data_IF_828136526482
#
_entry.id   IF_828136526482
#
_cell.length_a   1.000
_cell.length_b   1.000
_cell.length_c   1.000
_cell.angle_alpha   90.00
_cell.angle_beta   90.00
_cell.angle_gamma   90.00
#
_symmetry.space_group_name_H-M   'P 1'
#
loop_
_entity.id
_entity.type
_entity.pdbx_description
1 polymer ?
#
# COMPACT_ATOMS: atom_id res chain seq x y z
N UNK A 1 25.82 -14.94 3.93
CA UNK A 1 24.58 -13.89 3.49
C UNK A 1 23.42 -14.32 4.93
N UNK A 2 23.63 -13.32 5.80
CA UNK A 2 22.61 -14.13 6.53
C UNK A 2 21.36 -13.87 6.71
N UNK A 3 20.01 -15.20 6.60
CA UNK A 3 18.93 -14.91 5.85
C UNK A 3 18.00 -15.33 6.82
N UNK A 4 17.26 -14.30 7.61
CA UNK A 4 15.70 -15.25 8.52
C UNK A 4 14.91 -15.57 7.24
N UNK A 5 13.85 -17.15 7.71
CA UNK A 5 13.04 -17.50 7.18
C UNK A 5 11.63 -16.01 6.20
N UNK A 6 11.51 -15.47 7.59
CA UNK A 6 10.44 -14.33 7.46
C UNK A 6 11.01 -13.60 6.22
N UNK A 7 12.25 -13.15 6.12
CA UNK A 7 12.52 -12.29 5.38
C UNK A 7 13.26 -13.25 3.93
N UNK A 8 13.52 -14.10 3.74
CA UNK A 8 13.48 -15.02 2.91
C UNK A 8 11.77 -14.85 1.86
N UNK A 9 10.57 -14.98 3.03
CA UNK A 9 9.45 -14.80 2.40
C UNK A 9 9.17 -13.89 1.96
N UNK A 10 9.41 -12.38 2.39
CA UNK A 10 9.48 -10.81 2.08
C UNK A 10 9.91 -11.06 0.96
N UNK A 11 11.24 -11.71 0.56
CA UNK A 11 12.17 -11.41 -0.72
C UNK A 11 11.38 -12.11 -1.50
N UNK A 12 10.80 -13.70 -1.75
CA UNK A 12 10.06 -13.94 -2.89
C UNK A 12 8.59 -13.52 -2.95
N UNK A 13 8.41 -13.17 -1.84
CA UNK A 13 7.15 -12.15 -2.50
C UNK A 13 7.04 -10.74 -3.22
N UNK A 14 8.08 -10.14 -2.50
CA UNK A 14 8.51 -8.79 -3.66
C UNK A 14 9.23 -8.65 -4.35
N UNK A 15 9.84 -10.17 -5.02
CA UNK A 15 10.61 -10.30 -6.37
C UNK A 15 9.21 -11.06 -7.27
N UNK A 16 7.93 -11.45 -7.27
CA UNK A 16 7.00 -11.43 -8.01
C UNK A 16 7.49 -12.82 -9.09
N UNK A 17 8.03 -13.80 -8.61
CA UNK A 17 8.49 -14.67 -9.77
C UNK A 17 9.94 -13.80 -10.48
N UNK A 18 10.50 -12.80 -10.72
CA UNK A 18 11.41 -12.56 -11.27
C UNK A 18 12.82 -12.95 -10.49
N UNK A 19 13.76 -13.72 -10.89
CA UNK A 19 14.99 -13.99 -10.00
C UNK A 19 15.82 -13.05 -10.13
N UNK A 20 15.97 -12.18 -11.26
CA UNK A 20 16.81 -11.11 -11.48
C UNK A 20 16.46 -9.91 -10.31
N UNK A 21 15.39 -9.72 -9.81
CA UNK A 21 14.69 -8.88 -8.78
C UNK A 21 15.30 -9.11 -7.25
N UNK A 22 14.84 -10.66 -7.46
CA UNK A 22 15.26 -11.06 -6.25
C UNK A 22 16.54 -11.35 -5.70
N UNK A 23 17.37 -11.20 -6.75
CA UNK A 23 19.37 -11.18 -6.06
C UNK A 23 19.19 -10.02 -5.73
N UNK A 24 19.04 -8.95 -6.64
CA UNK A 24 18.85 -7.69 -6.43
C UNK A 24 18.37 -7.21 -5.18
N UNK A 25 17.79 -7.32 -5.00
CA UNK A 25 16.91 -7.34 -3.66
C UNK A 25 17.80 -7.89 -1.91
N UNK A 26 17.97 -9.50 -2.51
CA UNK A 26 18.77 -9.92 -1.23
C UNK A 26 20.20 -9.13 -1.58
N UNK A 27 20.51 -8.67 -2.40
CA UNK A 27 22.25 -7.65 -2.49
C UNK A 27 22.26 -6.48 -1.89
N UNK A 28 21.10 -6.02 -2.28
CA UNK A 28 21.33 -4.37 -1.49
C UNK A 28 20.90 -4.63 -0.40
N UNK A 29 20.36 -5.27 0.13
CA UNK A 29 19.91 -5.89 1.58
C UNK A 29 20.75 -6.30 2.64
N UNK A 30 21.53 -6.96 2.11
CA UNK A 30 22.64 -7.73 2.45
C UNK A 30 23.67 -6.59 3.26
N UNK A 31 24.32 -5.71 1.99
CA UNK A 31 25.25 -4.60 1.96
C UNK A 31 24.71 -3.87 3.21
N UNK A 32 23.24 -3.11 2.67
CA UNK A 32 22.81 -1.93 3.25
C UNK A 32 22.75 -2.07 5.11
N UNK A 33 22.30 -3.75 5.36
CA UNK A 33 22.38 -4.20 6.68
C UNK A 33 22.64 -5.07 7.90
N UNK A 34 23.28 -5.95 6.43
CA UNK A 34 23.91 -7.34 7.13
C UNK A 34 23.69 -8.33 7.18
N UNK A 35 22.16 -8.46 7.66
CA UNK A 35 21.47 -9.24 8.07
C UNK A 35 20.01 -8.81 7.35
N UNK A 36 19.42 -10.13 6.36
CA UNK A 36 18.07 -10.09 5.63
C UNK A 36 17.22 -10.19 6.68
N UNK A 37 16.30 -9.47 6.95
CA UNK A 37 14.94 -9.29 7.81
C UNK A 37 14.07 -9.15 6.92
N UNK A 38 12.71 -9.71 7.65
CA UNK A 38 11.30 -9.29 6.80
C UNK A 38 11.47 -7.42 6.45
N UNK A 39 11.60 -6.98 7.91
CA UNK A 39 11.56 -5.50 7.92
C UNK A 39 13.05 -4.53 6.98
N UNK A 40 13.73 -5.01 7.21
CA UNK A 40 15.44 -4.80 6.39
C UNK A 40 14.90 -4.95 4.61
N UNK A 41 14.17 -6.05 4.39
CA UNK A 41 13.79 -6.19 2.75
C UNK A 41 12.87 -5.13 2.44
N UNK A 42 12.17 -5.00 3.52
CA UNK A 42 10.43 -4.24 2.99
C UNK A 42 10.98 -2.52 2.82
N UNK A 43 11.63 -2.75 3.84
CA UNK A 43 12.73 -0.96 4.13
C UNK A 43 13.63 -0.88 2.92
N UNK A 44 14.59 -1.62 2.49
CA UNK A 44 15.48 -1.53 1.33
C UNK A 44 14.58 -1.39 0.24
N UNK A 45 13.31 -1.60 -0.26
CA UNK A 45 12.81 -1.66 -1.34
C UNK A 45 11.81 -0.51 -1.33
N UNK A 46 11.64 0.08 -0.19
CA UNK A 46 10.85 1.30 -0.35
C UNK A 46 9.57 0.88 -0.48
N UNK A 47 8.90 -0.60 0.16
CA UNK A 47 8.24 -1.08 0.10
C UNK A 47 7.00 -1.39 0.83
N UNK A 48 5.90 -0.93 1.37
CA UNK A 48 4.81 -0.54 2.60
C UNK A 48 5.12 -2.17 2.99
N UNK A 49 5.08 -1.69 4.80
CA UNK A 49 5.00 -3.12 5.81
C UNK A 49 3.51 -3.54 5.58
N UNK A 50 3.11 -4.40 5.72
CA UNK A 50 1.39 -4.82 5.72
C UNK A 50 1.10 -3.85 7.28
N UNK A 51 1.66 -4.10 8.34
CA UNK A 51 1.03 -3.01 9.25
C UNK A 51 1.23 -1.59 9.11
N UNK A 52 1.50 -1.04 8.07
CA UNK A 52 1.59 0.17 7.18
C UNK A 52 0.49 0.62 6.79
N UNK A 53 0.31 -0.37 5.56
CA UNK A 53 -0.84 -0.71 5.07
C UNK A 53 -2.10 -0.98 5.99
N UNK A 54 -2.33 -1.70 6.92
CA UNK A 54 -3.83 -1.93 7.60
C UNK A 54 -3.73 -0.38 8.18
N UNK A 55 -2.50 0.37 8.65
CA UNK A 55 -2.94 1.60 9.36
C UNK A 55 -3.62 2.36 8.47
N UNK A 56 -2.86 2.54 7.16
CA UNK A 56 -3.63 3.67 6.14
C UNK A 56 -4.93 3.12 6.05
N UNK A 57 -5.21 1.87 5.99
CA UNK A 57 -6.72 1.63 5.76
C UNK A 57 -7.74 1.77 6.84
N UNK A 58 -7.35 1.86 7.80
CA UNK A 58 -8.03 2.04 9.44
C UNK A 58 -8.10 3.66 9.14
N UNK A 59 -7.34 4.44 9.33
CA UNK A 59 -7.27 5.94 9.16
C UNK A 59 -8.31 6.51 7.61
N UNK A 60 -8.41 5.81 6.65
CA UNK A 60 -9.51 6.13 5.33
C UNK A 60 -10.58 5.80 5.82
N UNK A 61 -11.01 4.73 7.05
CA UNK A 61 -11.89 4.08 6.90
C UNK A 61 -12.87 4.95 8.58
N UNK A 62 -12.12 5.18 9.12
CA UNK A 62 -12.46 5.72 10.53
C UNK A 62 -12.13 7.45 10.68
N UNK A 63 -11.25 7.89 10.74
CA UNK A 63 -10.60 8.91 10.47
C UNK A 63 -11.37 10.19 9.46
N UNK A 64 -11.15 11.42 9.91
CA UNK A 64 -11.31 12.60 8.57
C UNK A 64 -10.61 12.97 7.61
N UNK A 65 -10.94 13.53 6.71
CA UNK A 65 -10.43 13.58 5.69
C UNK A 65 -8.71 14.11 5.80
N UNK A 66 -9.02 15.31 6.35
CA UNK A 66 -7.64 16.15 6.60
C UNK A 66 -6.66 14.97 7.69
N UNK A 67 -7.51 14.84 8.55
CA UNK A 67 -6.29 13.62 9.70
C UNK A 67 -5.78 12.96 8.19
N UNK A 68 -6.71 12.22 7.98
CA UNK A 68 -5.87 11.00 7.05
C UNK A 68 -5.38 11.01 6.54
N UNK A 69 -5.36 12.22 5.67
CA UNK A 69 -4.26 12.50 4.34
C UNK A 69 -3.20 13.19 5.23
N UNK A 70 -3.17 13.88 6.05
CA UNK A 70 -2.03 14.01 6.88
C UNK A 70 -1.29 13.13 7.85
N UNK A 71 -1.72 12.10 8.08
CA UNK A 71 -0.84 11.01 8.77
C UNK A 71 -0.82 9.84 7.47
N UNK A 72 -1.16 9.93 6.37
CA UNK A 72 -0.44 9.13 5.18
C UNK A 72 0.65 9.57 4.37
N UNK A 73 0.22 10.92 4.42
CA UNK A 73 1.37 11.78 3.85
C UNK A 73 2.59 12.12 4.62
N UNK A 74 2.53 12.09 5.98
CA UNK A 74 4.03 12.19 6.85
C UNK A 74 4.59 10.38 6.54
N UNK A 75 3.70 9.34 7.10
CA UNK A 75 4.06 8.08 6.44
C UNK A 75 5.14 7.54 5.26
N UNK A 76 4.49 8.56 3.98
CA UNK A 76 4.76 7.79 2.91
C UNK A 76 5.86 9.15 2.84
N UNK A 77 6.00 10.12 3.39
CA UNK A 77 7.19 10.98 3.02
C UNK A 77 8.12 10.30 4.20
N UNK A 78 7.86 10.08 5.49
CA UNK A 78 9.47 9.03 6.25
C UNK A 78 9.85 8.04 5.81
N UNK A 79 8.77 7.41 5.40
CA UNK A 79 9.35 5.63 4.91
C UNK A 79 9.41 5.59 3.44
N UNK A 80 9.39 6.73 2.18
CA UNK A 80 9.88 6.67 1.21
C UNK A 80 8.77 6.09 0.25
N UNK A 81 7.59 6.09 0.65
CA UNK A 81 6.55 4.96 0.37
C UNK A 81 6.18 5.69 -1.03
N UNK A 82 5.65 4.90 -2.20
CA UNK A 82 5.15 5.33 -3.38
C UNK A 82 3.88 5.35 -3.31
N UNK A 83 2.79 6.28 -4.04
CA UNK A 83 1.40 5.90 -3.96
C UNK A 83 0.85 4.49 -4.43
N UNK A 84 1.71 3.73 -5.78
CA UNK A 84 1.24 3.25 -6.40
C UNK A 84 1.27 2.06 -5.48
N UNK A 85 2.48 1.58 -4.72
CA UNK A 85 2.59 0.62 -4.10
C UNK A 85 1.22 0.59 -2.92
N UNK A 86 1.35 1.71 -2.14
CA UNK A 86 -0.04 1.58 -1.53
C UNK A 86 -1.28 1.39 -2.22
N UNK A 87 -1.71 1.70 -3.20
CA UNK A 87 -2.55 1.33 -3.61
C UNK A 87 -2.79 -0.13 -3.99
N UNK A 88 -1.99 -0.55 -4.80
CA UNK A 88 -1.87 -1.96 -5.22
C UNK A 88 -2.33 -2.91 -3.42
N UNK A 89 -1.60 -2.07 -2.37
CA UNK A 89 -1.45 -3.15 -1.35
C UNK A 89 -2.66 -3.13 -0.30
N UNK A 90 -3.40 -2.27 -0.55
CA UNK A 90 -5.16 -1.15 -0.58
C UNK A 90 -6.33 -2.40 -1.15
N UNK A 91 -5.65 -2.96 -2.91
CA UNK A 91 -6.40 -3.19 -3.43
C UNK A 91 -6.72 -4.87 -2.59
N UNK A 92 -4.95 -5.50 -2.57
CA UNK A 92 -5.87 -6.79 -1.87
C UNK A 92 -6.41 -7.10 -0.35
N UNK A 93 -6.12 -5.68 0.19
CA UNK A 93 -6.84 -5.52 1.58
C UNK A 93 -8.49 -5.86 1.44
N UNK A 94 -8.88 -4.78 0.27
CA UNK A 94 -10.18 -4.48 0.43
C UNK A 94 -10.92 -5.92 -0.44
N UNK A 95 -10.59 -6.58 -1.23
CA UNK A 95 -11.06 -7.84 -1.79
C UNK A 95 -11.20 -9.17 0.26
N UNK A 96 -10.55 -8.61 1.13
CA UNK A 96 -10.86 -9.47 2.17
C UNK A 96 -11.40 -8.74 3.53
N UNK A 97 -12.09 -7.53 3.01
CA UNK A 97 -13.44 -6.82 3.66
C UNK A 97 -14.46 -7.34 3.17
N UNK A 98 -15.44 -7.14 4.38
CA UNK A 98 -16.67 -7.87 3.97
C UNK A 98 -17.70 -6.54 3.43
N UNK A 99 -17.47 -5.64 2.16
CA UNK A 99 -18.18 -4.61 1.71
C UNK A 99 -19.48 -5.17 0.95
N UNK A 100 -20.42 -4.65 0.74
CA UNK A 100 -21.97 -5.16 0.31
C UNK A 100 -21.29 -4.87 -1.56
N UNK A 101 -21.79 -5.82 -2.10
CA UNK A 101 -21.11 -6.37 -3.40
C UNK A 101 -21.09 -4.64 -4.56
N UNK A 102 -21.70 -4.39 -4.77
CA UNK A 102 -22.47 -3.05 -5.12
C UNK A 102 -21.48 -1.97 -4.88
N UNK A 103 -21.02 -1.54 -3.61
CA UNK A 103 -20.19 -0.71 -3.07
C UNK A 103 -18.76 -0.79 -3.53
N UNK A 104 -18.41 -2.46 -3.35
CA UNK A 104 -17.06 -3.04 -3.45
C UNK A 104 -16.86 -2.37 -5.19
N UNK A 105 -17.69 -3.02 -5.87
CA UNK A 105 -17.79 -2.63 -7.37
C UNK A 105 -17.19 -1.07 -7.77
N UNK A 106 -18.16 -0.12 -7.10
CA UNK A 106 -17.64 1.36 -7.01
C UNK A 106 -16.37 1.73 -6.39
N UNK A 107 -16.00 1.25 -5.37
CA UNK A 107 -14.70 1.18 -4.94
C UNK A 107 -13.92 1.22 -5.95
N UNK A 108 -13.99 -0.49 -6.53
CA UNK A 108 -12.72 -0.99 -7.38
C UNK A 108 -12.71 -0.05 -8.50
N UNK A 109 -14.13 0.61 -9.33
CA UNK A 109 -13.95 1.40 -10.31
C UNK A 109 -12.84 2.29 -9.55
N UNK A 110 -13.14 3.55 -8.74
CA UNK A 110 -12.64 4.40 -8.22
C UNK A 110 -11.12 4.09 -8.12
N UNK A 111 -10.35 3.25 -7.67
CA UNK A 111 -9.22 2.84 -7.95
C UNK A 111 -8.57 2.49 -8.63
N UNK A 112 -9.33 1.90 -9.98
CA UNK A 112 -8.73 1.77 -11.17
C UNK A 112 -8.36 2.85 -11.63
N UNK A 113 -9.53 3.89 -11.84
CA UNK A 113 -9.28 5.54 -12.45
C UNK A 113 -7.90 5.73 -11.87
N UNK A 114 -8.16 5.91 -10.21
CA UNK A 114 -6.42 6.52 -9.92
C UNK A 114 -5.19 5.63 -10.32
N UNK A 115 -5.26 4.61 -10.30
CA UNK A 115 -3.85 3.80 -10.91
C UNK A 115 -3.74 4.28 -12.00
N UNK A 116 -4.78 4.41 -13.08
CA UNK A 116 -4.46 5.06 -14.57
C UNK A 116 -4.41 6.04 -14.55
N UNK A 117 -4.72 7.32 -13.99
CA UNK A 117 -3.97 8.40 -13.66
C UNK A 117 -2.64 8.52 -13.29
N UNK A 118 -2.43 7.46 -12.04
CA UNK A 118 -0.69 7.94 -11.45
C UNK A 118 -0.08 7.31 -12.60
N UNK A 119 -0.28 5.97 -13.36
CA UNK A 119 0.66 5.57 -14.37
C UNK A 119 0.50 6.73 -15.63
N UNK A 120 -0.71 7.90 -15.96
CA UNK A 120 -0.50 8.24 -16.93
C UNK A 120 1.01 9.93 -16.47
N UNK A 121 1.39 9.72 -14.99
CA UNK A 121 2.15 10.50 -14.76
C UNK A 121 1.65 11.65 -13.67
N UNK A 122 0.14 11.59 -13.37
CA UNK A 122 -0.46 13.16 -12.65
C UNK A 122 0.29 12.98 -11.56
N UNK A 123 -0.37 14.16 -10.26
CA UNK A 123 0.57 14.29 -9.08
C UNK A 123 -0.19 13.53 -8.21
N UNK A 124 0.64 12.63 -7.57
CA UNK A 124 0.36 11.49 -6.78
C UNK A 124 -0.39 12.28 -5.33
N UNK A 125 0.37 14.07 -5.08
CA UNK A 125 -0.50 14.90 -4.20
C UNK A 125 -2.28 14.18 -4.37
N UNK A 126 -2.50 14.71 -5.41
CA UNK A 126 -3.89 14.62 -6.08
C UNK A 126 -4.56 13.43 -6.20
N UNK A 127 -3.93 12.57 -6.37
CA UNK A 127 -4.25 11.05 -6.56
C UNK A 127 -4.58 10.50 -4.72
N UNK A 128 -3.82 11.27 -4.52
CA UNK A 128 -4.06 10.37 -2.48
C UNK A 128 -5.06 11.25 -1.96
N UNK A 129 -5.60 12.03 -2.39
CA UNK A 129 -6.78 12.97 -1.74
C UNK A 129 -7.81 12.24 -2.70
N UNK A 130 -7.62 11.67 -3.83
CA UNK A 130 -8.81 11.00 -4.47
C UNK A 130 -8.96 9.72 -4.05
N UNK A 131 -8.04 8.95 -3.54
CA UNK A 131 -7.89 7.69 -2.81
C UNK A 131 -8.65 7.95 -1.26
N UNK A 132 -8.18 8.75 -0.77
CA UNK A 132 -9.76 8.83 0.52
C UNK A 132 -10.47 9.54 0.45
N UNK A 133 -10.96 10.06 -0.19
CA UNK A 133 -12.38 10.61 -0.69
C UNK A 133 -12.79 9.29 -1.30
N UNK A 134 -12.54 8.70 -2.03
CA UNK A 134 -13.13 7.15 -2.31
C UNK A 134 -13.63 6.21 -0.98
N UNK A 135 -12.35 6.27 -0.26
CA UNK A 135 -13.11 5.47 1.02
C UNK A 135 -14.09 5.91 1.98
N UNK A 136 -13.91 7.57 1.81
CA UNK A 136 -15.53 8.09 2.60
C UNK A 136 -16.70 8.22 1.92
N UNK A 137 -16.44 7.66 0.42
CA UNK A 137 -17.51 7.92 -0.27
C UNK A 137 -18.04 6.59 0.26
N UNK A 138 -17.32 5.76 0.06
CA UNK A 138 -17.40 4.18 0.30
C UNK A 138 -18.17 3.77 1.82
N UNK A 139 -17.58 4.69 2.92
CA UNK A 139 -18.41 4.59 4.36
C UNK A 139 -19.34 5.20 4.45
N UNK A 140 -20.00 6.20 3.79
CA UNK A 140 -20.99 7.14 3.66
C UNK A 140 -22.35 6.13 2.66
N UNK A 141 -21.53 5.90 2.07
CA UNK A 141 -22.79 4.24 1.28
C UNK A 141 -22.64 3.56 2.33
N UNK A 142 -21.70 3.10 2.92
CA UNK A 142 -22.40 1.52 3.73
C UNK A 142 -23.10 2.02 4.49
N UNK A 143 -23.68 3.33 5.45
CA UNK A 143 -24.48 4.13 6.33
C UNK A 143 -25.45 4.11 6.01
N UNK A 144 -25.58 4.44 4.65
CA UNK A 144 -26.83 4.85 3.93
C UNK A 144 -27.74 3.53 3.68
N UNK A 145 -27.08 2.40 3.22
CA UNK A 145 -27.30 1.06 3.26
C UNK A 145 -27.98 0.18 4.67
N UNK A 146 -26.93 0.83 5.59
CA UNK A 146 -27.54 0.07 7.56
C UNK A 146 -28.64 0.60 7.96
#
# INVERSE_FOLDING_TARGET
VDVTEDGMKALVTLSSGDMRRALNILQSTSMAFGTVTEENVYTCTGHPLKCDIANILDWMLNQDFSTAYRKISELKTLKGLALHDILTEIHLLVHRVDFPPSIRIQLLSKMADIEYRLAAGTSEKIQLSSLIAAFQVTRDLIVAEA
#
